data_IF_723040555735
#
_entry.id   IF_723040555735
#
_cell.length_a   1.000
_cell.length_b   1.000
_cell.length_c   1.000
_cell.angle_alpha   90.00
_cell.angle_beta   90.00
_cell.angle_gamma   90.00
#
_symmetry.space_group_name_H-M   'P 1'
#
loop_
_entity.id
_entity.type
_entity.pdbx_description
1 polymer ?
#
# COMPACT_ATOMS: atom_id res chain seq x y z
N UNK A 1 20.76 75.01 14.26
CA UNK A 1 19.64 76.00 13.61
C UNK A 1 19.99 75.01 12.24
N UNK A 2 18.70 74.04 12.29
CA UNK A 2 17.64 73.75 11.22
C UNK A 2 17.72 73.68 9.80
N UNK A 3 17.67 72.20 9.20
CA UNK A 3 17.47 72.33 7.81
C UNK A 3 16.36 71.45 7.96
N UNK A 4 15.21 70.82 7.13
CA UNK A 4 14.11 70.65 6.33
C UNK A 4 13.97 69.43 6.02
N UNK A 5 12.79 69.57 6.71
CA UNK A 5 11.35 68.04 5.99
C UNK A 5 12.68 67.62 4.76
N UNK A 6 12.17 65.90 5.08
CA UNK A 6 11.78 65.26 3.79
C UNK A 6 10.45 64.24 4.04
N UNK A 7 9.33 64.45 3.87
CA UNK A 7 8.21 63.63 4.00
C UNK A 7 8.91 62.38 2.63
N UNK A 8 9.01 61.47 2.80
CA UNK A 8 9.44 59.94 1.90
C UNK A 8 8.45 59.12 2.45
N UNK A 9 7.31 59.34 1.82
CA UNK A 9 6.31 58.07 1.50
C UNK A 9 7.13 56.94 0.70
N UNK A 10 8.10 55.41 1.27
CA UNK A 10 8.07 54.31 0.54
C UNK A 10 7.37 53.01 1.31
N UNK A 11 6.44 52.62 1.59
CA UNK A 11 6.05 51.71 0.43
C UNK A 11 7.25 50.60 0.92
N UNK A 12 6.79 49.82 1.96
CA UNK A 12 7.39 48.44 1.79
C UNK A 12 6.51 47.19 2.96
N UNK A 13 5.60 46.59 2.03
CA UNK A 13 4.81 45.93 2.08
C UNK A 13 5.48 44.72 2.12
N UNK A 14 6.05 43.97 3.61
CA UNK A 14 6.30 43.19 4.26
C UNK A 14 4.82 42.20 4.22
N UNK A 15 4.54 41.53 3.32
CA UNK A 15 3.75 40.50 2.91
C UNK A 15 4.05 39.65 4.01
N UNK A 16 2.70 39.83 5.16
CA UNK A 16 2.57 38.91 6.25
C UNK A 16 1.96 37.23 5.65
N UNK A 17 2.96 36.47 4.29
CA UNK A 17 2.68 35.20 3.89
C UNK A 17 2.93 34.46 5.47
N UNK A 18 1.79 34.23 6.48
CA UNK A 18 2.10 33.33 7.53
C UNK A 18 1.43 32.29 6.76
N UNK A 19 2.86 31.17 6.28
CA UNK A 19 2.33 30.00 5.93
C UNK A 19 1.93 29.90 7.52
N UNK A 20 1.18 29.39 8.27
CA UNK A 20 0.73 28.75 9.11
C UNK A 20 1.18 27.29 8.86
N UNK A 21 2.21 27.18 8.76
CA UNK A 21 2.16 25.45 8.90
C UNK A 21 2.11 24.38 10.48
N UNK A 22 0.53 24.83 10.67
CA UNK A 22 -0.30 23.25 10.86
C UNK A 22 -0.11 22.29 10.00
N UNK A 23 1.10 21.87 9.83
CA UNK A 23 1.60 20.67 9.11
C UNK A 23 0.82 19.69 10.55
N UNK A 24 -1.09 19.56 10.53
CA UNK A 24 -1.75 18.31 11.10
C UNK A 24 -1.21 17.37 10.61
N UNK A 25 -0.20 16.60 11.60
CA UNK A 25 -0.04 15.18 11.29
C UNK A 25 -0.96 14.73 11.53
N UNK A 26 -1.79 13.67 10.79
CA UNK A 26 -1.90 12.74 10.53
C UNK A 26 -2.10 11.91 11.88
N UNK A 27 -3.66 11.93 12.17
CA UNK A 27 -4.05 11.09 13.48
C UNK A 27 -3.91 9.38 13.59
N UNK A 28 -2.16 8.71 13.19
CA UNK A 28 -1.88 7.63 13.05
C UNK A 28 -1.18 7.17 14.63
N UNK A 29 -2.39 6.97 15.76
CA UNK A 29 -2.42 6.78 17.04
C UNK A 29 -3.32 5.58 17.42
N UNK A 30 -3.44 5.17 16.09
CA UNK A 30 -4.25 3.46 16.64
C UNK A 30 -3.70 2.66 16.14
N UNK A 31 -2.00 2.60 16.58
CA UNK A 31 -1.24 1.45 16.79
C UNK A 31 -2.16 0.16 17.27
N UNK A 32 -3.12 -0.56 16.05
CA UNK A 32 -3.46 -1.50 16.72
C UNK A 32 -2.82 -2.26 17.69
N UNK A 33 -3.38 -3.18 18.52
CA UNK A 33 -2.77 -4.03 19.37
C UNK A 33 -1.70 -5.29 18.23
N UNK A 34 -2.54 -5.51 17.15
CA UNK A 34 -1.98 -6.44 16.53
C UNK A 34 -0.81 -6.09 15.44
N UNK A 35 -0.58 -4.45 15.30
CA UNK A 35 0.60 -4.13 14.87
C UNK A 35 1.88 -4.15 15.80
N UNK A 36 1.30 -3.68 16.79
CA UNK A 36 2.78 -3.87 17.90
C UNK A 36 3.50 -5.26 18.22
N UNK A 37 1.81 -6.25 18.56
CA UNK A 37 2.46 -7.72 18.47
C UNK A 37 3.47 -8.18 16.86
N UNK A 38 3.15 -7.80 15.82
CA UNK A 38 3.58 -8.17 14.99
C UNK A 38 4.78 -7.61 14.77
N UNK A 39 5.11 -6.33 15.08
CA UNK A 39 6.52 -5.58 15.12
C UNK A 39 7.49 -6.12 16.42
N UNK A 40 6.68 -6.90 17.38
CA UNK A 40 7.70 -7.09 18.34
C UNK A 40 7.85 -9.08 18.39
N UNK A 41 6.90 -9.66 17.71
CA UNK A 41 7.22 -11.13 16.76
C UNK A 41 8.44 -11.31 16.09
N UNK A 42 8.26 -10.30 14.41
CA UNK A 42 9.20 -10.21 13.80
C UNK A 42 10.55 -9.39 13.91
N UNK A 43 10.40 -8.45 14.98
CA UNK A 43 11.18 -7.80 14.78
C UNK A 43 11.38 -6.39 13.83
N UNK A 44 10.47 -5.71 13.37
CA UNK A 44 10.15 -5.01 12.36
C UNK A 44 10.03 -3.40 12.82
N UNK A 45 10.52 -2.77 12.17
CA UNK A 45 10.76 -1.22 12.41
C UNK A 45 9.50 -0.84 11.79
N UNK A 46 9.33 0.85 12.75
CA UNK A 46 7.97 1.06 12.66
C UNK A 46 7.85 1.67 11.20
N UNK A 47 8.85 1.55 9.87
CA UNK A 47 8.72 2.03 8.59
C UNK A 47 8.22 0.67 8.21
N UNK A 48 8.66 -0.54 8.72
CA UNK A 48 8.01 -1.44 7.87
C UNK A 48 6.33 -1.48 8.38
N UNK A 49 6.08 -1.19 9.97
CA UNK A 49 4.75 -1.54 9.89
C UNK A 49 3.89 -0.26 9.06
N UNK A 50 4.76 0.72 8.90
CA UNK A 50 3.91 1.69 8.58
C UNK A 50 3.63 1.53 6.51
N UNK A 51 4.64 0.51 6.17
CA UNK A 51 4.70 0.26 4.62
C UNK A 51 3.67 -1.20 4.79
N UNK A 52 3.56 -1.57 5.63
CA UNK A 52 2.18 -2.76 5.81
C UNK A 52 1.07 -2.41 6.11
N UNK A 53 0.95 -1.07 6.82
CA UNK A 53 -0.22 -0.38 6.72
C UNK A 53 -0.76 0.86 5.58
N UNK A 54 0.66 1.16 4.94
CA UNK A 54 -0.06 1.49 3.56
C UNK A 54 -0.03 0.81 2.37
N UNK A 55 0.17 -0.81 2.20
CA UNK A 55 -0.53 -1.80 1.34
C UNK A 55 -1.75 -2.05 1.50
N UNK A 56 -2.34 -2.82 0.16
CA UNK A 56 -4.03 -2.93 0.16
C UNK A 56 -3.68 -4.59 0.81
N UNK A 57 -2.94 -4.98 1.60
CA UNK A 57 -3.14 -6.26 2.70
C UNK A 57 -4.25 -6.19 3.44
N UNK A 58 -4.26 -6.75 4.47
CA UNK A 58 -5.61 -6.87 5.52
C UNK A 58 -4.67 -7.08 6.67
N UNK A 59 -4.72 -6.84 7.95
CA UNK A 59 -3.92 -7.06 8.97
C UNK A 59 -3.77 -8.39 9.28
N UNK A 60 -4.78 -9.54 8.72
CA UNK A 60 -4.39 -10.67 9.15
C UNK A 60 -3.77 -11.12 8.24
N UNK A 61 -2.85 -10.57 7.38
CA UNK A 61 -2.05 -11.34 6.31
C UNK A 61 -0.64 -10.28 6.80
N UNK A 62 -0.45 -9.57 8.09
CA UNK A 62 1.14 -9.23 8.78
C UNK A 62 2.02 -10.06 9.20
N UNK A 63 1.26 -10.72 9.61
CA UNK A 63 2.29 -12.18 10.81
C UNK A 63 2.73 -13.26 9.38
N UNK A 64 1.94 -13.08 8.22
CA UNK A 64 2.73 -14.12 6.85
C UNK A 64 3.89 -13.51 6.43
N UNK A 65 3.71 -11.66 6.19
CA UNK A 65 4.87 -11.16 5.68
C UNK A 65 5.47 -10.95 6.51
N UNK A 66 5.30 -10.82 8.15
CA UNK A 66 6.23 -11.05 9.10
C UNK A 66 7.42 -12.36 8.72
N UNK A 67 6.28 -13.04 8.77
CA UNK A 67 7.35 -14.82 8.81
C UNK A 67 7.44 -15.08 7.89
N UNK A 68 7.51 -14.58 6.44
CA UNK A 68 7.99 -14.77 5.14
C UNK A 68 9.75 -13.92 5.13
N UNK A 69 8.93 -12.91 5.70
CA UNK A 69 10.43 -11.82 5.67
C UNK A 69 11.25 -12.50 6.49
N UNK A 70 11.12 -12.74 7.54
CA UNK A 70 12.26 -13.80 8.47
C UNK A 70 12.44 -15.30 8.01
N UNK A 71 11.68 -15.91 7.68
CA UNK A 71 11.91 -17.10 7.70
C UNK A 71 12.79 -17.31 5.98
N UNK A 72 12.53 -15.87 5.20
CA UNK A 72 13.96 -15.68 3.93
C UNK A 72 14.52 -14.95 4.04
N UNK A 73 14.81 -14.50 5.32
CA UNK A 73 16.14 -12.90 5.00
C UNK A 73 15.97 -12.34 4.27
N UNK A 74 14.25 -11.91 3.80
CA UNK A 74 14.49 -11.02 2.61
C UNK A 74 12.97 -10.17 3.32
N UNK A 75 13.46 -8.68 3.07
CA UNK A 75 13.30 -6.94 3.44
C UNK A 75 11.47 -7.16 3.39
N UNK A 76 10.40 -6.63 4.47
CA UNK A 76 9.36 -7.17 4.09
C UNK A 76 8.37 -6.05 2.85
N UNK A 77 9.39 -5.25 2.32
CA UNK A 77 9.50 -4.62 0.64
C UNK A 77 9.01 -5.54 0.09
N UNK A 78 10.15 -6.38 -0.53
CA UNK A 78 9.93 -7.45 -1.29
C UNK A 78 8.87 -8.57 -1.26
N UNK A 79 8.92 -8.96 -0.24
CA UNK A 79 7.54 -9.90 -0.16
C UNK A 79 6.45 -9.27 -0.10
N UNK A 80 6.00 -7.87 0.12
CA UNK A 80 4.96 -6.92 -0.56
C UNK A 80 4.95 -7.40 -1.97
N UNK A 81 5.77 -6.36 -2.53
CA UNK A 81 5.98 -6.22 -4.10
C UNK A 81 5.56 -7.78 -4.85
N UNK A 82 6.02 -8.99 -4.20
CA UNK A 82 5.44 -10.04 -4.76
C UNK A 82 4.24 -10.34 -4.59
N UNK A 83 3.08 -10.02 -3.41
CA UNK A 83 1.68 -9.92 -3.33
C UNK A 83 0.99 -8.74 -3.61
N UNK A 84 1.68 -7.69 -4.10
CA UNK A 84 0.96 -6.75 -4.44
C UNK A 84 1.04 -5.82 -5.89
N UNK A 85 2.31 -5.67 -6.10
CA UNK A 85 2.61 -6.10 -7.76
C UNK A 85 2.85 -7.03 -8.51
N UNK A 86 3.16 -8.19 -8.16
CA UNK A 86 3.43 -9.29 -9.09
C UNK A 86 2.23 -10.37 -8.79
N UNK A 87 1.04 -9.70 -7.88
CA UNK A 87 -0.05 -10.85 -7.50
C UNK A 87 0.30 -12.08 -6.75
N UNK A 88 1.18 -12.52 -6.55
CA UNK A 88 1.63 -13.90 -6.48
C UNK A 88 0.96 -14.47 -5.07
N UNK A 89 0.34 -15.63 -5.36
CA UNK A 89 -0.24 -16.30 -4.07
C UNK A 89 0.56 -16.86 -2.74
N UNK A 90 0.70 -16.53 -1.80
CA UNK A 90 1.40 -16.97 -0.22
C UNK A 90 2.19 -17.84 -0.45
N UNK A 91 1.92 -19.09 -1.42
CA UNK A 91 2.36 -20.57 -1.56
C UNK A 91 3.90 -20.31 -2.14
N UNK A 92 2.91 -19.71 -3.20
CA UNK A 92 4.58 -19.19 -4.74
C UNK A 92 5.33 -18.40 -4.15
N UNK A 93 5.02 -17.56 -3.54
CA UNK A 93 6.07 -16.11 -2.88
C UNK A 93 6.68 -16.79 -1.44
N UNK A 94 6.55 -18.10 -0.82
CA UNK A 94 6.92 -19.09 0.16
C UNK A 94 8.37 -19.71 -0.90
N UNK A 95 7.72 -20.38 -1.68
CA UNK A 95 8.68 -21.30 -3.13
C UNK A 95 9.64 -20.17 -3.57
N UNK A 96 9.50 -18.66 -4.22
CA UNK A 96 10.12 -18.09 -4.53
C UNK A 96 11.00 -18.01 -3.58
N UNK A 97 10.93 -17.74 -2.12
CA UNK A 97 11.65 -17.25 -1.17
C UNK A 97 12.59 -18.50 -0.54
N UNK A 98 12.12 -19.71 -1.34
CA UNK A 98 13.02 -20.94 -0.75
C UNK A 98 12.08 -21.15 1.07
N UNK A 99 11.31 -20.58 1.06
CA UNK A 99 10.79 -20.80 2.81
C UNK A 99 9.88 -22.03 2.65
N UNK A 100 9.82 -23.24 3.26
CA UNK A 100 8.68 -24.17 3.06
C UNK A 100 7.41 -23.88 3.48
N UNK A 101 6.20 -23.36 2.17
CA UNK A 101 5.17 -23.59 2.80
C UNK A 101 4.43 -23.92 3.85
N UNK A 102 4.95 -25.20 4.65
CA UNK A 102 4.26 -25.69 5.76
C UNK A 102 4.85 -24.74 6.66
N UNK A 103 5.85 -24.05 6.90
CA UNK A 103 6.29 -23.25 8.03
C UNK A 103 5.50 -22.19 7.82
N UNK A 104 4.56 -21.86 6.91
CA UNK A 104 3.53 -21.15 7.22
C UNK A 104 2.20 -21.17 7.96
N UNK A 105 2.11 -22.73 8.42
CA UNK A 105 1.12 -23.34 9.02
C UNK A 105 -0.13 -23.32 8.26
N UNK A 106 -1.41 -23.37 9.01
CA UNK A 106 -2.64 -23.71 8.21
C UNK A 106 -2.96 -22.78 7.55
N UNK A 107 -2.66 -21.58 7.75
CA UNK A 107 -2.68 -20.15 7.45
C UNK A 107 -2.43 -19.99 5.60
N UNK A 108 -1.96 -21.44 5.24
CA UNK A 108 -1.09 -21.27 3.66
C UNK A 108 -2.30 -22.21 2.69
N UNK A 109 -3.43 -22.79 3.54
CA UNK A 109 -4.28 -23.44 3.47
C UNK A 109 -5.65 -22.57 2.78
N UNK A 110 -5.86 -21.76 3.95
CA UNK A 110 -6.82 -20.45 4.10
C UNK A 110 -6.50 -19.47 2.66
N UNK A 111 -5.19 -19.06 2.69
CA UNK A 111 -4.31 -18.44 1.68
C UNK A 111 -4.71 -19.16 0.41
N UNK A 112 -4.59 -20.60 0.21
CA UNK A 112 -4.83 -20.96 -1.10
C UNK A 112 -6.32 -20.79 -1.26
N UNK A 113 -7.59 -21.02 -0.50
CA UNK A 113 -9.06 -20.41 -0.87
C UNK A 113 -9.24 -19.16 -1.55
N UNK A 114 -8.45 -18.22 -0.31
CA UNK A 114 -8.58 -16.54 -1.01
C UNK A 114 -8.10 -16.06 -2.25
N UNK A 115 -6.50 -16.74 -2.60
CA UNK A 115 -5.98 -16.74 -4.34
C UNK A 115 -6.58 -17.22 -5.46
N UNK A 116 -7.52 -18.29 -4.37
CA UNK A 116 -8.63 -19.02 -5.71
C UNK A 116 -9.92 -17.89 -6.29
N UNK A 117 -10.70 -17.17 -4.80
CA UNK A 117 -11.54 -16.46 -5.24
C UNK A 117 -11.09 -14.91 -5.91
N UNK A 118 -9.71 -14.92 -5.69
CA UNK A 118 -8.97 -13.61 -6.31
C UNK A 118 -8.92 -13.97 -8.04
N UNK A 119 -8.39 -15.25 -8.72
CA UNK A 119 -8.88 -15.66 -9.61
C UNK A 119 -9.78 -15.77 -10.03
N UNK A 120 -11.18 -15.65 -9.34
CA UNK A 120 -12.00 -15.83 -10.06
C UNK A 120 -12.95 -14.66 -10.00
N UNK A 121 -12.42 -14.15 -9.35
CA UNK A 121 -12.92 -12.54 -9.58
C UNK A 121 -12.15 -12.24 -10.97
N UNK A 122 -10.93 -11.99 -10.86
CA UNK A 122 -10.41 -11.38 -12.48
C UNK A 122 -10.67 -12.16 -13.49
N UNK A 123 -11.15 -13.43 -13.28
CA UNK A 123 -11.62 -14.39 -14.58
C UNK A 123 -13.10 -13.70 -15.01
N UNK A 124 -13.86 -13.17 -13.66
CA UNK A 124 -15.31 -12.99 -13.92
C UNK A 124 -15.02 -10.97 -15.11
N UNK A 125 -14.16 -10.44 -14.19
CA UNK A 125 -13.84 -8.96 -14.71
C UNK A 125 -13.29 -9.53 -16.31
N UNK A 126 -12.52 -9.93 -16.48
CA UNK A 126 -12.10 -10.52 -18.17
C UNK A 126 -12.92 -10.95 -18.63
N UNK A 127 -13.81 -11.71 -18.23
CA UNK A 127 -15.31 -11.98 -19.23
C UNK A 127 -16.67 -10.75 -19.63
N UNK A 128 -16.36 -9.96 -18.62
CA UNK A 128 -17.17 -8.79 -18.30
C UNK A 128 -16.41 -8.08 -19.71
N UNK A 129 -15.43 -7.44 -19.99
CA UNK A 129 -14.93 -6.84 -20.41
C UNK A 129 -14.56 -7.17 -22.11
N UNK A 130 -14.36 -8.72 -22.23
CA UNK A 130 -14.58 -9.18 -23.47
C UNK A 130 -15.88 -9.14 -23.98
N UNK A 131 -17.04 -9.48 -23.03
CA UNK A 131 -18.90 -8.75 -23.33
C UNK A 131 -18.51 -7.83 -24.01
N UNK A 132 -18.43 -6.43 -23.35
CA UNK A 132 -18.48 -5.31 -23.99
C UNK A 132 -17.89 -4.93 -25.29
N UNK A 133 -16.55 -5.51 -24.98
CA UNK A 133 -15.92 -5.13 -26.29
C UNK A 133 -16.63 -5.84 -27.50
N UNK A 134 -17.27 -6.68 -27.62
CA UNK A 134 -18.02 -7.92 -28.49
C UNK A 134 -19.46 -6.96 -28.57
N UNK A 135 -19.74 -6.81 -28.37
CA UNK A 135 -21.00 -5.60 -27.93
C UNK A 135 -20.40 -4.36 -28.89
N UNK A 136 -19.27 -3.73 -28.36
CA UNK A 136 -18.93 -2.36 -29.31
C UNK A 136 -18.68 -2.64 -30.83
N UNK A 137 -17.75 -3.87 -30.53
CA UNK A 137 -17.41 -4.14 -31.98
C UNK A 137 -18.58 -4.39 -32.89
N UNK A 138 -19.88 -5.15 -32.97
CA UNK A 138 -21.56 -5.26 -33.41
C UNK A 138 -22.00 -4.22 -33.25
N UNK A 139 -21.67 -3.13 -32.74
CA UNK A 139 -22.52 -2.23 -32.90
C UNK A 139 -21.75 -1.34 -33.49
N UNK A 140 -20.50 -1.19 -33.85
CA UNK A 140 -19.64 -0.74 -34.50
C UNK A 140 -19.67 -1.49 -36.43
N UNK A 141 -20.41 -2.37 -36.44
CA UNK A 141 -20.47 -2.95 -37.83
C UNK A 141 -21.97 -2.79 -38.04
N UNK A 142 -22.92 -2.39 -37.12
CA UNK A 142 -24.06 -2.24 -37.32
C UNK A 142 -24.57 -0.39 -38.17
N UNK A 143 -23.29 -0.01 -38.01
CA UNK A 143 -23.53 1.48 -37.76
C UNK A 143 -22.60 1.87 -39.82
N UNK A 144 -22.47 0.84 -40.19
CA UNK A 144 -21.25 1.02 -41.52
C UNK A 144 -22.06 0.59 -42.66
#
# INVERSE_FOLDING_TARGET
MDFKKIKNVLSLSVVLFGVNMLATQPVFAAETATDAEVQTRYQLTGEEIKMLQASSISHSQYDKVGRLSRASGKSIEEVLKMRTEQKMGWGKIAKTLGVDPKELGQSVADSHREDKMEKRAEKAERKERQKEMKEKREEAKKTK
#
